data_IF_686114374896
#
_entry.id   IF_686114374896
#
_cell.length_a   1.000
_cell.length_b   1.000
_cell.length_c   1.000
_cell.angle_alpha   90.00
_cell.angle_beta   90.00
_cell.angle_gamma   90.00
#
_symmetry.space_group_name_H-M   'P 1'
#
loop_
_entity.id
_entity.type
_entity.pdbx_description
1 polymer ?
#
# COMPACT_ATOMS: atom_id res chain seq x y z
N UNK A 1 -3.56 16.46 34.64
CA UNK A 1 -4.86 15.33 35.52
C UNK A 1 -6.00 14.47 34.70
N UNK A 2 -6.42 15.51 34.13
CA UNK A 2 -8.06 15.29 33.46
C UNK A 2 -7.63 14.62 32.03
N UNK A 3 -6.68 15.15 31.42
CA UNK A 3 -6.80 14.07 29.60
C UNK A 3 -5.77 12.81 29.60
N UNK A 4 -5.68 12.20 30.98
CA UNK A 4 -5.46 11.00 31.47
C UNK A 4 -6.48 9.92 31.86
N UNK A 5 -7.33 10.24 32.35
CA UNK A 5 -8.77 9.97 32.59
C UNK A 5 -9.68 10.07 31.47
N UNK A 6 -9.84 10.83 30.56
CA UNK A 6 -10.48 10.94 29.11
C UNK A 6 -9.68 9.60 27.76
N UNK A 7 -8.22 9.75 28.35
CA UNK A 7 -7.84 8.18 27.23
C UNK A 7 -8.13 7.81 27.89
N UNK A 8 -8.04 7.09 28.97
CA UNK A 8 -8.31 5.63 29.69
C UNK A 8 -10.05 5.49 29.49
N UNK A 9 -10.82 6.55 29.43
CA UNK A 9 -12.50 6.01 29.65
C UNK A 9 -12.45 5.91 27.97
N UNK A 10 -11.84 6.98 26.97
CA UNK A 10 -12.37 6.13 25.32
C UNK A 10 -11.62 4.61 25.31
N UNK A 11 -10.50 4.60 25.79
CA UNK A 11 -9.81 3.23 25.71
C UNK A 11 -10.56 1.87 26.31
N UNK A 12 -11.26 2.44 27.50
CA UNK A 12 -11.78 1.38 27.84
C UNK A 12 -13.55 1.03 27.42
N UNK A 13 -14.04 2.21 26.97
CA UNK A 13 -15.51 2.55 26.11
C UNK A 13 -15.31 1.95 24.47
N UNK A 14 -13.84 1.89 23.54
CA UNK A 14 -13.34 0.86 22.68
C UNK A 14 -13.55 -0.68 22.48
N UNK A 15 -12.72 -0.95 24.41
CA UNK A 15 -13.10 -2.79 24.83
C UNK A 15 -14.01 -2.73 24.79
N UNK A 16 -15.41 -2.07 25.32
CA UNK A 16 -16.67 -2.34 26.06
C UNK A 16 -17.17 -2.78 25.02
N UNK A 17 -17.13 -1.92 23.60
CA UNK A 17 -18.30 -1.48 22.17
C UNK A 17 -18.11 -3.14 21.55
N UNK A 18 -17.50 -3.64 22.18
CA UNK A 18 -16.78 -5.28 20.57
C UNK A 18 -16.88 -4.82 19.30
N UNK A 19 -16.88 -3.28 18.80
CA UNK A 19 -16.62 -3.47 17.70
C UNK A 19 -14.61 -3.18 17.27
N UNK A 20 -14.51 -3.73 16.78
CA UNK A 20 -12.90 -3.63 16.25
C UNK A 20 -12.95 -1.80 15.48
N UNK A 21 -11.90 -1.17 16.45
CA UNK A 21 -11.83 0.35 16.46
C UNK A 21 -11.26 0.63 14.63
N UNK A 22 -11.75 0.89 14.01
CA UNK A 22 -11.50 0.87 12.32
C UNK A 22 -11.11 2.72 12.39
N UNK A 23 -9.96 2.42 11.55
CA UNK A 23 -9.46 4.12 11.65
C UNK A 23 -9.32 4.12 10.02
N UNK A 24 -9.98 5.21 10.10
CA UNK A 24 -10.25 6.26 8.33
C UNK A 24 -8.95 6.64 8.29
N UNK A 25 -7.93 6.18 7.11
CA UNK A 25 -6.99 7.06 6.72
C UNK A 25 -7.33 8.22 6.11
N UNK A 26 -7.79 7.65 4.70
CA UNK A 26 -8.26 8.26 3.90
C UNK A 26 -9.60 7.74 3.34
N UNK A 27 -10.56 8.83 3.12
CA UNK A 27 -11.95 8.56 3.15
C UNK A 27 -12.32 8.25 1.41
N UNK A 28 -11.27 8.66 0.87
CA UNK A 28 -11.07 8.58 -0.57
C UNK A 28 -10.99 6.95 -0.89
N UNK A 29 -9.83 6.40 -0.28
CA UNK A 29 -9.41 5.27 -0.99
C UNK A 29 -9.78 4.26 0.12
N UNK A 30 -10.84 4.23 1.36
CA UNK A 30 -11.56 3.79 1.81
C UNK A 30 -12.81 3.97 2.40
N UNK A 31 -14.13 3.89 1.49
CA UNK A 31 -15.31 4.76 1.70
C UNK A 31 -15.86 3.49 3.45
N UNK A 32 -15.83 2.48 3.05
CA UNK A 32 -16.45 1.76 3.97
C UNK A 32 -16.19 1.62 5.79
N UNK A 33 -15.40 3.12 5.49
CA UNK A 33 -15.21 3.37 7.32
C UNK A 33 -13.71 2.86 7.81
N UNK A 34 -12.74 3.04 6.54
CA UNK A 34 -11.48 2.60 7.09
C UNK A 34 -10.84 1.12 7.46
N UNK A 35 -9.85 1.61 8.20
CA UNK A 35 -9.20 0.25 7.80
C UNK A 35 -9.26 -0.62 9.71
N UNK A 36 -9.18 -1.55 9.71
CA UNK A 36 -9.14 -2.34 10.65
C UNK A 36 -7.49 -3.33 11.39
N UNK A 37 -7.58 -3.03 12.47
CA UNK A 37 -6.09 -3.53 13.35
C UNK A 37 -6.03 -4.99 12.91
N UNK A 38 -5.03 -5.32 12.47
CA UNK A 38 -4.84 -6.61 11.29
C UNK A 38 -4.38 -7.14 10.36
N UNK A 39 -5.03 -6.05 9.25
CA UNK A 39 -5.36 -6.12 8.25
C UNK A 39 -3.86 -5.68 7.18
N UNK A 40 -3.75 -6.11 6.15
CA UNK A 40 -2.47 -6.01 4.97
C UNK A 40 -2.92 -5.46 3.91
N UNK A 41 -2.45 -4.37 3.54
CA UNK A 41 -2.61 -3.34 2.49
C UNK A 41 -1.65 -3.55 1.76
N UNK A 42 -1.90 -3.68 0.12
CA UNK A 42 -0.45 -4.02 -1.20
C UNK A 42 -1.06 -2.30 -1.35
N UNK A 43 0.21 -1.84 -2.06
CA UNK A 43 -0.28 -0.34 -2.78
C UNK A 43 1.04 -1.09 -3.86
N UNK A 44 0.48 -1.39 -4.91
CA UNK A 44 1.42 -1.97 -6.49
C UNK A 44 1.39 -1.00 -7.27
N UNK A 45 2.52 -0.53 -8.18
CA UNK A 45 2.15 0.58 -9.73
C UNK A 45 3.53 0.28 -10.23
N UNK A 46 3.77 0.86 -11.39
CA UNK A 46 4.81 0.90 -11.79
C UNK A 46 6.10 2.03 -11.45
N UNK A 47 6.93 2.28 -12.17
CA UNK A 47 8.04 2.91 -11.37
C UNK A 47 7.40 4.46 -11.61
N UNK A 48 7.41 5.56 -10.83
CA UNK A 48 6.90 6.80 -10.61
C UNK A 48 5.51 7.10 -10.74
N UNK A 49 4.75 6.00 -10.68
CA UNK A 49 3.19 6.01 -10.21
C UNK A 49 2.84 6.71 -8.86
N UNK A 50 3.95 6.89 -7.72
CA UNK A 50 3.45 7.98 -7.38
C UNK A 50 3.51 6.77 -5.46
N UNK A 51 3.77 5.44 -5.96
CA UNK A 51 4.16 4.85 -4.58
C UNK A 51 4.70 5.33 -3.27
N UNK A 52 5.64 5.81 -3.23
CA UNK A 52 6.48 6.27 -1.91
C UNK A 52 5.94 7.50 -1.44
N UNK A 53 5.04 8.55 -2.21
CA UNK A 53 4.17 9.77 -2.23
C UNK A 53 2.89 9.54 -1.40
N UNK A 54 2.31 8.50 -2.15
CA UNK A 54 1.37 7.60 -1.27
C UNK A 54 1.59 7.19 0.12
N UNK A 55 2.61 6.45 0.13
CA UNK A 55 3.12 6.27 1.73
C UNK A 55 3.32 7.23 2.70
N UNK A 56 3.90 8.59 1.95
CA UNK A 56 4.49 9.97 3.01
C UNK A 56 2.43 10.41 3.25
N UNK A 57 1.69 10.79 1.96
CA UNK A 57 0.48 11.28 1.97
C UNK A 57 -0.18 10.63 3.33
N UNK A 58 -0.34 9.45 3.40
CA UNK A 58 -0.94 8.59 4.20
C UNK A 58 -0.21 8.54 5.90
N UNK A 59 0.91 8.30 5.47
CA UNK A 59 1.67 8.66 7.24
C UNK A 59 1.15 10.36 7.86
N UNK A 60 1.46 11.20 7.01
CA UNK A 60 0.58 12.61 7.10
C UNK A 60 -0.57 12.91 7.76
N UNK A 61 -1.40 11.84 7.42
CA UNK A 61 -3.15 11.59 8.06
C UNK A 61 -3.09 10.68 8.73
N UNK A 62 -2.05 10.07 9.34
CA UNK A 62 -2.21 8.99 10.33
C UNK A 62 -1.64 9.95 11.64
N UNK A 63 -0.24 10.88 11.26
CA UNK A 63 0.40 11.39 12.05
C UNK A 63 0.17 12.90 12.67
N UNK A 64 -1.33 13.49 12.05
CA UNK A 64 -1.49 14.59 12.31
C UNK A 64 -2.61 14.67 13.41
N UNK A 65 -2.47 15.74 14.43
CA UNK A 65 -3.68 15.45 15.26
C UNK A 65 -5.17 15.63 14.36
N UNK A 66 -5.94 15.17 15.15
CA UNK A 66 -7.59 15.63 15.07
C UNK A 66 -8.15 16.68 14.66
N UNK A 67 -7.54 17.45 15.42
CA UNK A 67 -7.83 18.97 15.10
C UNK A 67 -7.50 19.51 13.64
N UNK A 68 -6.90 18.62 12.73
CA UNK A 68 -6.32 18.58 11.81
C UNK A 68 -6.69 17.71 10.44
N UNK A 69 -7.43 17.49 11.04
CA UNK A 69 -8.24 15.86 9.95
C UNK A 69 -7.56 14.86 9.94
N UNK A 70 -6.45 14.44 10.84
CA UNK A 70 -5.65 13.57 11.17
C UNK A 70 -6.56 12.43 11.92
N UNK A 71 -5.24 11.12 12.43
CA UNK A 71 -6.03 10.36 12.88
C UNK A 71 -5.07 10.39 15.17
N UNK A 72 -4.47 11.03 14.93
CA UNK A 72 -3.10 11.49 16.25
C UNK A 72 -2.37 10.04 16.38
N UNK A 73 -2.06 9.56 15.43
CA UNK A 73 -1.75 7.92 15.74
C UNK A 73 -0.13 7.86 15.95
N UNK A 74 0.61 6.71 16.01
CA UNK A 74 1.89 6.87 15.53
C UNK A 74 2.09 5.16 14.65
N UNK A 75 3.17 5.72 13.51
CA UNK A 75 3.48 5.48 12.77
C UNK A 75 4.85 4.76 12.76
N UNK A 76 5.61 3.10 12.06
CA UNK A 76 6.61 3.37 11.36
C UNK A 76 7.21 2.89 9.97
N UNK A 77 7.81 3.52 9.25
CA UNK A 77 8.14 3.69 8.15
C UNK A 77 9.34 3.04 8.31
N UNK A 78 9.46 1.63 7.27
CA UNK A 78 11.13 1.14 6.95
C UNK A 78 10.99 1.67 5.62
N UNK A 79 11.66 2.04 5.61
CA UNK A 79 12.47 2.57 4.12
C UNK A 79 13.70 1.59 3.68
N UNK A 80 13.14 0.92 2.53
CA UNK A 80 14.00 0.11 1.81
C UNK A 80 15.01 0.66 1.21
N UNK A 81 13.78 1.69 0.29
CA UNK A 81 14.47 2.22 -1.53
C UNK A 81 14.52 3.51 -1.02
N UNK A 82 15.25 4.13 0.22
CA UNK A 82 15.73 5.71 0.37
C UNK A 82 14.99 6.37 -0.48
N UNK A 83 13.56 5.94 -0.73
CA UNK A 83 12.84 7.24 -0.96
C UNK A 83 12.28 8.01 0.02
N UNK A 84 12.69 8.03 1.40
CA UNK A 84 12.09 8.70 2.42
C UNK A 84 12.60 10.64 2.25
N UNK A 85 12.01 11.58 2.00
CA UNK A 85 11.96 13.10 1.98
C UNK A 85 11.10 13.55 3.39
N UNK A 86 12.25 14.03 4.17
CA UNK A 86 11.53 14.82 5.44
C UNK A 86 10.80 15.61 4.84
N UNK A 87 11.76 17.03 4.09
CA UNK A 87 11.06 18.21 3.39
C UNK A 87 9.58 17.90 2.58
N UNK A 88 9.73 17.04 1.82
CA UNK A 88 8.40 16.39 1.19
C UNK A 88 7.21 16.37 2.17
N UNK A 89 7.56 15.47 3.06
CA UNK A 89 6.65 14.98 4.22
C UNK A 89 6.16 16.64 4.99
N UNK A 90 7.09 17.20 5.44
CA UNK A 90 6.32 18.79 5.79
C UNK A 90 5.75 19.57 5.06
N UNK A 91 5.57 19.16 3.79
CA UNK A 91 5.04 19.72 2.63
C UNK A 91 3.59 19.69 2.53
N UNK A 92 3.63 18.27 2.65
CA UNK A 92 2.09 17.23 2.50
C UNK A 92 1.76 17.70 3.58
N UNK A 93 2.00 17.92 5.17
CA UNK A 93 1.68 18.05 6.55
C UNK A 93 1.12 19.23 6.18
N UNK A 94 2.39 20.60 5.69
CA UNK A 94 1.31 21.67 5.46
C UNK A 94 0.19 21.74 4.65
N UNK A 95 0.10 21.14 3.79
CA UNK A 95 -1.09 21.14 2.66
C UNK A 95 -2.29 20.60 3.66
N UNK A 96 -2.29 19.29 4.38
CA UNK A 96 -3.41 18.77 5.30
C UNK A 96 -3.78 19.60 6.47
N UNK A 97 -2.94 20.46 7.03
CA UNK A 97 -3.00 21.13 8.01
C UNK A 97 -3.93 22.69 7.66
N UNK A 98 -3.30 22.68 6.22
CA UNK A 98 -4.57 24.38 5.99
C UNK A 98 -5.65 23.68 5.24
N UNK A 99 -5.93 22.45 5.16
CA UNK A 99 -7.06 22.25 3.69
C UNK A 99 -7.98 22.01 5.22
N UNK A 100 -7.95 21.43 6.72
CA UNK A 100 -8.23 20.09 7.09
C UNK A 100 -8.07 20.79 8.68
N UNK A 101 -7.84 22.06 9.07
CA UNK A 101 -7.98 22.02 10.43
C UNK A 101 -9.25 22.57 10.79
N UNK A 102 -10.03 22.38 12.09
CA UNK A 102 -10.57 23.27 12.72
C UNK A 102 -10.62 24.47 12.60
N UNK A 103 -11.97 25.06 12.63
CA UNK A 103 -12.47 26.54 12.39
C UNK A 103 -11.81 27.37 13.51
N UNK A 104 -11.55 26.60 14.65
CA UNK A 104 -10.95 27.58 15.82
C UNK A 104 -9.61 27.30 15.70
N UNK A 105 -8.56 26.51 14.97
CA UNK A 105 -7.20 26.37 15.00
C UNK A 105 -6.88 27.43 13.71
N UNK A 106 -7.51 27.45 12.83
CA UNK A 106 -7.37 27.46 11.61
C UNK A 106 -7.38 29.23 11.67
N UNK A 107 -7.97 30.20 12.71
CA UNK A 107 -7.49 31.39 12.91
C UNK A 107 -5.77 31.41 13.70
N UNK A 108 -5.23 30.57 14.41
CA UNK A 108 -4.13 30.71 14.79
C UNK A 108 -2.83 30.35 13.67
N UNK A 109 -3.61 29.66 13.01
CA UNK A 109 -1.82 29.52 11.70
C UNK A 109 -2.01 30.23 10.64
N UNK A 110 -2.58 31.89 11.31
CA UNK A 110 -1.18 33.04 10.66
C UNK A 110 -0.15 33.49 11.07
N UNK A 111 0.28 32.56 12.19
CA UNK A 111 1.44 32.20 13.36
C UNK A 111 1.97 31.36 12.36
N UNK A 112 3.32 30.99 11.80
CA UNK A 112 4.30 30.30 11.79
C UNK A 112 4.54 29.40 12.59
N UNK A 113 4.81 30.09 13.61
CA UNK A 113 5.41 29.03 14.48
C UNK A 113 4.10 28.08 15.04
N UNK A 114 2.85 28.04 15.57
CA UNK A 114 1.61 26.85 15.37
C UNK A 114 2.01 26.10 14.08
N UNK A 115 2.21 26.28 13.06
CA UNK A 115 2.64 25.50 12.20
C UNK A 115 3.27 24.39 12.31
N UNK A 116 4.91 25.14 12.80
CA UNK A 116 6.03 24.23 13.09
C UNK A 116 5.68 23.33 14.44
N UNK A 117 4.86 24.10 15.30
CA UNK A 117 4.57 22.86 16.73
C UNK A 117 3.84 22.03 16.36
N UNK A 118 2.98 22.30 15.46
CA UNK A 118 1.82 20.81 14.92
C UNK A 118 3.22 20.03 14.28
N UNK A 119 3.90 20.71 13.19
CA UNK A 119 4.43 19.98 12.29
C UNK A 119 5.18 18.93 13.29
N UNK A 120 6.21 18.80 14.41
CA UNK A 120 7.28 18.89 15.44
C UNK A 120 6.05 17.83 16.15
N UNK A 121 5.17 18.14 16.45
CA UNK A 121 4.49 17.35 17.48
C UNK A 121 4.36 16.00 16.22
N UNK A 122 3.73 16.22 15.52
CA UNK A 122 3.20 15.09 13.97
C UNK A 122 4.49 14.38 14.48
N UNK A 123 5.32 14.84 13.63
CA UNK A 123 6.91 13.93 13.70
C UNK A 123 7.10 13.14 14.78
N UNK A 124 6.90 13.40 15.94
CA UNK A 124 7.37 13.15 17.25
C UNK A 124 6.43 11.48 16.93
N UNK A 125 5.88 11.36 16.71
CA UNK A 125 4.45 9.63 16.19
C UNK A 125 5.00 9.09 15.24
N UNK A 126 6.39 9.52 14.29
CA UNK A 126 6.97 8.63 13.09
C UNK A 126 8.35 8.27 13.70
N UNK A 127 8.01 6.65 13.79
CA UNK A 127 9.48 5.96 13.60
C UNK A 127 9.80 5.88 12.00
N UNK A 128 11.14 6.42 11.50
CA UNK A 128 11.91 6.29 10.50
C UNK A 128 13.17 4.75 10.97
N UNK A 129 12.78 4.05 9.79
CA UNK A 129 14.00 2.77 9.94
C UNK A 129 14.11 2.82 8.48
N UNK A 130 15.52 2.93 8.12
CA UNK A 130 15.92 2.94 7.03
C UNK A 130 17.34 1.06 6.71
N UNK A 131 16.83 1.02 5.88
CA UNK A 131 17.24 -0.73 5.62
C UNK A 131 18.35 -0.42 4.41
N UNK A 132 19.23 -0.93 4.21
CA UNK A 132 20.29 -0.32 3.46
C UNK A 132 20.94 -2.06 2.57
N UNK A 133 20.20 -3.56 3.68
CA UNK A 133 20.27 -4.40 3.25
C UNK A 133 19.55 -5.55 3.88
N UNK A 134 18.82 -6.48 3.16
CA UNK A 134 18.40 -7.83 3.35
C UNK A 134 18.29 -8.10 4.89
N UNK A 135 19.57 -8.12 5.29
CA UNK A 135 19.98 -8.35 6.84
C UNK A 135 18.79 -7.42 7.61
N UNK A 136 19.02 -5.91 7.04
CA UNK A 136 18.60 -4.86 8.22
C UNK A 136 17.13 -4.88 7.85
N UNK A 137 16.04 -5.55 6.79
CA UNK A 137 15.45 -5.22 6.56
C UNK A 137 14.89 -6.57 7.33
N UNK A 138 14.88 -7.77 7.52
CA UNK A 138 14.64 -9.32 8.05
C UNK A 138 15.15 -8.64 9.72
N UNK A 139 16.24 -7.95 10.14
CA UNK A 139 16.45 -7.73 11.53
C UNK A 139 15.15 -6.99 12.13
N UNK A 140 14.97 -5.78 10.98
CA UNK A 140 13.95 -4.67 11.43
C UNK A 140 12.55 -5.50 12.20
N UNK A 141 12.04 -6.84 10.75
CA UNK A 141 10.37 -7.74 10.85
C UNK A 141 10.61 -8.03 12.53
N UNK A 142 11.73 -8.39 12.71
CA UNK A 142 11.83 -9.19 14.02
C UNK A 142 11.97 -8.24 15.41
N UNK A 143 12.65 -6.85 15.12
CA UNK A 143 12.28 -6.03 16.09
C UNK A 143 11.13 -5.71 15.93
N UNK A 144 9.88 -5.41 15.23
CA UNK A 144 8.72 -4.85 15.43
C UNK A 144 8.15 -5.02 16.52
N UNK A 145 8.41 -6.45 16.87
CA UNK A 145 7.70 -6.98 18.27
C UNK A 145 7.38 -6.35 19.44
N UNK A 146 8.93 -6.00 19.48
CA UNK A 146 9.20 -5.22 20.82
C UNK A 146 9.63 -3.84 21.11
N UNK A 147 9.06 -3.29 19.44
CA UNK A 147 8.62 -1.83 19.21
C UNK A 147 7.06 -1.84 19.63
N UNK A 148 6.56 -2.79 19.39
CA UNK A 148 5.22 -2.55 19.57
C UNK A 148 4.99 -2.57 21.41
N UNK A 149 5.61 -3.34 22.08
CA UNK A 149 5.18 -3.79 23.65
C UNK A 149 5.87 -2.54 24.04
N UNK A 150 6.87 -1.78 23.41
CA UNK A 150 7.49 -0.42 24.41
C UNK A 150 6.03 0.80 23.82
N UNK A 151 6.20 0.79 22.63
CA UNK A 151 5.55 1.57 21.93
C UNK A 151 3.68 1.07 21.53
N UNK A 152 3.13 1.46 22.51
CA UNK A 152 1.45 0.60 22.18
C UNK A 152 0.75 1.78 21.38
N UNK A 153 1.23 2.52 21.57
CA UNK A 153 0.56 4.02 20.29
C UNK A 153 0.60 3.45 19.03
N UNK A 154 2.14 2.84 18.63
CA UNK A 154 1.87 2.86 16.92
C UNK A 154 1.04 1.44 16.48
N UNK A 155 0.16 1.88 15.64
CA UNK A 155 -1.21 1.26 15.00
C UNK A 155 -0.59 1.37 13.87
N UNK A 156 0.38 1.87 12.54
CA UNK A 156 0.58 1.61 11.64
C UNK A 156 1.98 1.21 11.40
N UNK A 157 2.21 0.46 10.59
CA UNK A 157 3.79 0.12 9.78
C UNK A 157 3.26 -0.13 8.33
N UNK A 158 4.23 0.70 8.05
CA UNK A 158 4.56 1.13 6.55
C UNK A 158 5.83 0.70 5.80
N UNK A 159 5.57 -0.08 4.99
CA UNK A 159 7.27 -0.75 4.52
C UNK A 159 7.61 -0.36 2.66
N UNK A 160 8.70 0.72 2.46
CA UNK A 160 8.62 0.66 1.32
C UNK A 160 10.07 0.54 0.77
N UNK A 161 10.67 -0.90 -0.51
CA UNK A 161 8.97 -1.30 -0.75
C UNK A 161 10.09 -2.59 -0.02
N UNK A 162 8.98 -4.08 -0.13
CA UNK A 162 9.25 -5.05 0.22
C UNK A 162 9.84 -5.70 -0.90
N UNK A 163 10.52 -5.54 -2.12
CA UNK A 163 10.61 -5.95 -3.51
C UNK A 163 12.38 -5.52 -3.45
N UNK A 164 12.91 -4.56 -2.71
CA UNK A 164 14.13 -3.92 -2.72
C UNK A 164 15.27 -5.14 -2.94
N UNK A 165 14.93 -5.83 -1.43
CA UNK A 165 16.50 -6.78 -1.50
C UNK A 165 16.50 -7.80 -2.74
N UNK A 166 15.88 -7.84 -3.64
CA UNK A 166 15.30 -9.31 -4.58
C UNK A 166 16.26 -10.03 -5.02
N UNK A 167 16.60 -9.06 -5.50
CA UNK A 167 18.01 -9.32 -6.17
C UNK A 167 19.37 -9.97 -5.28
N UNK A 168 19.26 -9.18 -4.52
CA UNK A 168 20.35 -9.57 -3.57
C UNK A 168 20.00 -11.33 -3.09
N UNK A 169 18.96 -11.69 -2.73
CA UNK A 169 18.18 -13.03 -2.17
C UNK A 169 18.62 -14.13 -3.68
N UNK A 170 18.43 -13.53 -4.80
CA UNK A 170 18.27 -14.38 -5.88
C UNK A 170 20.01 -14.67 -6.16
N UNK A 171 20.74 -15.99 -5.93
CA UNK A 171 22.08 -16.31 -6.10
C UNK A 171 22.07 -17.09 -7.60
N UNK A 172 23.21 -17.31 -8.39
CA UNK A 172 23.54 -18.37 -9.54
C UNK A 172 23.03 -20.06 -8.83
N UNK A 173 23.70 -20.21 -8.00
CA UNK A 173 23.33 -21.29 -7.32
C UNK A 173 21.64 -21.62 -6.69
N UNK A 174 20.99 -20.21 -6.32
CA UNK A 174 19.51 -20.45 -5.86
C UNK A 174 19.00 -19.03 -6.53
N UNK A 175 17.79 -19.33 -7.64
CA UNK A 175 17.10 -18.84 -8.09
C UNK A 175 15.90 -18.81 -7.63
N UNK A 176 15.44 -17.80 -6.71
CA UNK A 176 14.31 -17.49 -6.49
C UNK A 176 12.81 -16.84 -7.32
N UNK A 177 12.28 -17.56 -7.55
CA UNK A 177 10.86 -16.41 -8.14
C UNK A 177 10.53 -15.56 -7.55
N UNK A 178 10.63 -14.51 -8.20
CA UNK A 178 10.10 -12.96 -7.40
C UNK A 178 8.41 -12.74 -6.44
N UNK A 179 7.44 -14.00 -7.30
CA UNK A 179 6.70 -14.20 -6.86
C UNK A 179 6.65 -14.95 -5.06
N UNK A 180 7.75 -15.89 -5.22
CA UNK A 180 7.71 -16.72 -3.95
C UNK A 180 8.39 -15.65 -3.00
N UNK A 181 9.49 -14.86 -3.41
CA UNK A 181 10.24 -14.23 -2.19
C UNK A 181 9.17 -12.90 -1.74
N UNK A 182 8.60 -12.40 -3.12
CA UNK A 182 7.11 -11.42 -2.19
C UNK A 182 5.87 -12.21 -1.24
N UNK A 183 5.27 -13.71 -1.75
CA UNK A 183 4.27 -14.35 -0.68
C UNK A 183 4.95 -14.45 0.54
N UNK A 184 6.39 -14.80 1.00
CA UNK A 184 6.93 -15.02 1.77
C UNK A 184 7.10 -14.11 2.83
N UNK A 185 7.30 -12.71 1.96
CA UNK A 185 6.91 -11.40 3.39
C UNK A 185 5.52 -10.99 3.43
N UNK A 186 5.20 -11.47 2.52
CA UNK A 186 2.94 -11.46 3.00
C UNK A 186 3.10 -11.75 3.80
N UNK A 187 3.31 -13.56 4.08
CA UNK A 187 3.04 -14.50 4.94
C UNK A 187 3.53 -13.92 6.35
N UNK A 188 4.11 -13.41 6.33
CA UNK A 188 5.50 -12.83 7.79
C UNK A 188 4.56 -11.39 8.08
N UNK A 189 4.61 -10.69 7.00
CA UNK A 189 3.85 -9.42 7.49
C UNK A 189 1.72 -9.86 8.21
N UNK A 190 1.52 -10.21 7.01
CA UNK A 190 -0.27 -10.98 7.20
C UNK A 190 -0.01 -11.46 8.68
N UNK A 191 1.11 -12.09 8.76
CA UNK A 191 0.91 -13.44 10.68
C UNK A 191 1.52 -11.80 11.41
N UNK A 192 2.51 -11.10 11.61
CA UNK A 192 2.86 -10.16 12.04
C UNK A 192 1.34 -9.11 12.48
N UNK A 193 0.61 -8.60 11.38
CA UNK A 193 -0.39 -7.75 11.96
C UNK A 193 -1.74 -8.34 12.03
N UNK A 194 -1.98 -9.85 11.80
CA UNK A 194 -2.80 -10.40 12.68
C UNK A 194 -2.63 -10.86 14.19
N UNK A 195 -1.67 -10.94 14.96
CA UNK A 195 -0.73 -11.73 16.09
C UNK A 195 -1.16 -10.16 16.97
N UNK A 196 -0.47 -8.85 16.56
CA UNK A 196 -0.18 -7.68 16.67
C UNK A 196 -1.38 -6.47 17.01
N UNK A 197 -2.43 -7.12 16.10
CA UNK A 197 -3.50 -6.28 15.72
C UNK A 197 -3.06 -4.67 15.59
N UNK A 198 -2.03 -4.60 14.48
CA UNK A 198 -1.56 -3.55 13.85
C UNK A 198 -1.97 -3.76 12.20
N UNK A 199 -1.98 -2.24 12.11
CA UNK A 199 -2.14 -2.05 10.26
C UNK A 199 -0.86 -2.06 9.33
N UNK A 200 -0.83 -3.00 8.56
CA UNK A 200 0.44 -3.20 7.54
C UNK A 200 0.46 -2.74 6.20
N UNK A 201 1.27 -1.89 5.77
CA UNK A 201 0.93 -1.13 4.46
C UNK A 201 2.33 -1.49 4.02
N UNK A 202 2.43 -2.05 2.48
CA UNK A 202 3.62 -2.06 1.81
C UNK A 202 3.54 -1.65 0.46
N UNK A 203 4.66 -1.81 0.08
CA UNK A 203 4.40 -1.42 -1.68
C UNK A 203 5.21 -2.82 -2.34
N UNK A 204 5.06 -2.55 -3.53
CA UNK A 204 6.40 -3.50 -4.26
C UNK A 204 5.88 -2.81 -5.68
N UNK A 205 6.62 -3.34 -6.98
CA UNK A 205 6.56 -3.31 -8.10
C UNK A 205 5.46 -4.00 -9.09
N UNK A 206 4.97 -3.30 -10.11
CA UNK A 206 4.10 -4.06 -10.56
C UNK A 206 4.25 -5.42 -11.27
N UNK A 207 5.95 -5.21 -11.32
CA UNK A 207 6.29 -6.29 -12.55
C UNK A 207 6.22 -7.60 -12.00
N UNK A 208 5.30 -8.96 -12.85
CA UNK A 208 5.25 -10.00 -12.95
C UNK A 208 4.26 -10.80 -12.21
N UNK A 209 2.85 -9.86 -12.45
CA UNK A 209 2.38 -10.95 -11.81
C UNK A 209 1.74 -12.11 -13.09
N UNK A 210 2.24 -13.36 -12.22
CA UNK A 210 1.99 -14.27 -13.17
C UNK A 210 0.30 -14.59 -13.98
N UNK A 211 0.48 -14.54 -14.72
CA UNK A 211 -0.81 -14.56 -15.76
C UNK A 211 -1.83 -15.69 -14.79
N UNK A 212 -2.58 -15.28 -13.93
CA UNK A 212 -4.04 -15.99 -13.46
C UNK A 212 -4.72 -14.61 -13.19
N UNK A 213 -5.68 -14.96 -14.40
CA UNK A 213 -7.26 -14.87 -14.52
C UNK A 213 -7.79 -13.52 -15.21
N UNK A 214 -6.92 -13.61 -16.50
CA UNK A 214 -8.47 -12.47 -17.54
C UNK A 214 -7.77 -13.37 -19.20
N UNK A 215 -8.72 -14.87 -19.13
CA UNK A 215 -9.08 -15.37 -20.54
C UNK A 215 -9.69 -14.06 -21.28
N UNK A 216 -8.68 -13.41 -22.60
CA UNK A 216 -9.08 -13.72 -23.28
C UNK A 216 -8.78 -14.44 -24.32
N UNK A 217 -9.80 -14.87 -25.02
CA UNK A 217 -9.53 -15.87 -26.04
C UNK A 217 -9.14 -15.20 -26.96
N UNK A 218 -8.62 -14.69 -27.72
CA UNK A 218 -7.74 -14.07 -29.11
C UNK A 218 -7.97 -14.93 -30.10
N UNK A 219 -9.01 -15.36 -30.31
CA UNK A 219 -9.20 -16.39 -31.34
C UNK A 219 -8.51 -15.34 -32.69
N UNK A 220 -7.30 -16.38 -33.20
CA UNK A 220 -6.80 -15.78 -34.06
C UNK A 220 -7.38 -16.43 -35.88
N UNK A 221 -8.67 -15.72 -36.11
CA UNK A 221 -9.22 -16.00 -37.62
C UNK A 221 -8.21 -15.29 -38.19
N UNK A 222 -7.40 -16.30 -39.02
CA UNK A 222 -6.67 -16.27 -40.47
C UNK A 222 -6.18 -17.37 -41.22
N UNK A 223 -7.36 -18.05 -41.47
CA UNK A 223 -7.54 -18.73 -42.82
C UNK A 223 -7.24 -17.96 -44.03
N UNK A 224 -6.07 -18.30 -44.40
CA UNK A 224 -5.42 -18.45 -46.09
C UNK A 224 -4.06 -18.79 -46.15
N UNK A 225 -3.70 -19.69 -46.40
CA UNK A 225 -2.28 -19.82 -47.10
C UNK A 225 -2.15 -21.67 -46.23
N UNK A 226 -2.63 -22.59 -47.53
CA UNK A 226 -2.76 -24.15 -47.59
C UNK A 226 -1.22 -24.06 -48.34
N UNK A 227 -0.05 -24.52 -47.96
CA UNK A 227 0.71 -25.64 -49.08
C UNK A 227 1.63 -26.15 -47.55
N UNK A 228 1.32 -27.57 -48.44
CA UNK A 228 1.29 -29.02 -47.95
C UNK A 228 3.18 -29.22 -48.06
N UNK A 229 3.66 -29.95 -47.09
CA UNK A 229 4.97 -30.90 -46.99
C UNK A 229 4.77 -31.81 -46.30
N UNK A 230 4.69 -33.30 -46.44
CA UNK A 230 5.09 -34.57 -45.90
C UNK A 230 6.64 -34.42 -44.88
N UNK A 231 6.11 -35.56 -44.15
CA UNK A 231 7.42 -35.65 -43.52
C UNK A 231 7.28 -36.29 -42.01
N UNK A 232 6.81 -38.09 -41.81
CA UNK A 232 6.39 -38.72 -41.38
C UNK A 232 7.49 -38.89 -40.00
N UNK A 233 7.07 -39.05 -38.78
CA UNK A 233 7.90 -40.09 -37.99
C UNK A 233 7.19 -40.61 -36.89
N UNK A 234 6.79 -42.06 -36.36
CA UNK A 234 6.19 -42.64 -35.71
C UNK A 234 5.54 -42.12 -33.99
N UNK A 235 4.47 -42.73 -33.68
CA UNK A 235 4.16 -42.65 -32.35
C UNK A 235 4.34 -43.91 -31.43
N UNK A 236 4.68 -43.55 -30.05
CA UNK A 236 4.37 -44.87 -29.10
C UNK A 236 3.02 -44.38 -27.92
N UNK A 237 2.18 -44.52 -27.59
CA UNK A 237 1.06 -44.31 -26.91
C UNK A 237 1.76 -45.28 -25.93
N UNK A 238 1.10 -44.60 -24.06
CA UNK A 238 1.19 -44.64 -23.19
C UNK A 238 -0.57 -44.56 -22.58
N UNK A 239 -0.92 -45.10 -22.21
CA UNK A 239 -2.31 -45.03 -22.01
C UNK A 239 -2.22 -45.08 -20.42
N UNK A 240 -2.47 -43.96 -19.73
CA UNK A 240 -2.29 -44.06 -18.10
C UNK A 240 -3.86 -43.30 -17.93
N UNK A 241 -4.96 -43.83 -17.65
CA UNK A 241 -6.01 -43.68 -16.98
C UNK A 241 -6.13 -43.18 -15.78
N UNK A 242 -5.94 -42.11 -15.11
CA UNK A 242 -5.84 -41.00 -14.08
C UNK A 242 -6.90 -40.79 -13.90
N UNK A 243 -7.78 -40.90 -13.10
CA UNK A 243 -8.94 -40.45 -12.57
C UNK A 243 -9.31 -39.04 -12.00
N UNK A 244 -10.18 -38.05 -12.09
CA UNK A 244 -10.17 -36.79 -11.57
C UNK A 244 -10.33 -36.63 -10.05
N UNK A 245 -8.92 -37.14 -9.39
CA UNK A 245 -9.16 -36.65 -7.83
C UNK A 245 -9.72 -35.23 -7.64
N UNK A 246 -10.85 -35.48 -6.78
CA UNK A 246 -11.59 -33.89 -6.27
C UNK A 246 -10.39 -33.06 -5.60
N UNK A 247 -9.88 -31.97 -6.37
CA UNK A 247 -9.18 -31.23 -6.05
C UNK A 247 -10.45 -30.49 -4.99
N UNK A 248 -10.25 -30.75 -3.60
CA UNK A 248 -11.12 -29.71 -2.70
C UNK A 248 -10.08 -28.25 -2.61
N UNK A 249 -11.10 -27.71 -3.29
CA UNK A 249 -10.99 -25.84 -3.79
C UNK A 249 -10.50 -25.73 -2.32
N UNK A 250 -9.22 -25.91 -1.56
CA UNK A 250 -9.22 -24.69 -0.59
C UNK A 250 -9.35 -23.25 -0.89
N UNK A 251 -10.47 -22.54 -0.35
CA UNK A 251 -10.15 -21.17 -0.73
C UNK A 251 -9.11 -20.53 -0.39
N UNK A 252 -8.01 -20.21 -1.46
CA UNK A 252 -6.88 -20.09 -0.50
C UNK A 252 -7.33 -18.24 0.35
N UNK A 253 -7.60 -18.79 1.13
CA UNK A 253 -7.47 -17.46 2.18
C UNK A 253 -6.34 -16.08 1.60
N UNK A 254 -7.10 -15.03 1.16
CA UNK A 254 -6.47 -14.06 0.47
C UNK A 254 -5.19 -13.32 1.57
N UNK A 255 -4.12 -13.73 1.83
CA UNK A 255 -2.87 -12.88 2.95
C UNK A 255 -3.25 -11.22 3.16
N UNK A 256 -4.25 -10.81 1.78
CA UNK A 256 -3.91 -9.07 1.72
C UNK A 256 -5.16 -8.62 1.81
N UNK A 257 -6.12 -8.04 2.51
CA UNK A 257 -6.74 -7.55 2.73
C UNK A 257 -7.62 -6.88 1.62
N UNK A 258 -6.50 -5.20 1.35
CA UNK A 258 -7.38 -4.65 0.61
C UNK A 258 -6.06 -4.48 -0.34
N UNK A 259 -6.21 -4.06 -1.88
CA UNK A 259 -4.71 -3.68 -2.78
C UNK A 259 -5.25 -2.56 -3.35
N UNK A 260 -4.37 -1.41 -3.90
CA UNK A 260 -4.12 -0.48 -4.12
C UNK A 260 -3.48 -0.59 -5.31
N UNK A 261 -3.55 -0.52 -6.76
CA UNK A 261 -2.96 -0.31 -8.08
C UNK A 261 -2.53 1.00 -8.86
N UNK A 262 -1.59 1.70 -8.41
CA UNK A 262 -1.21 2.91 -9.09
C UNK A 262 -0.98 2.61 -10.63
N UNK A 263 -1.83 3.20 -11.63
CA UNK A 263 -0.92 3.17 -13.08
C UNK A 263 -1.14 4.95 -13.65
N UNK A 264 -0.52 4.69 -14.48
CA UNK A 264 -0.21 5.95 -15.89
C UNK A 264 -1.28 5.75 -16.74
N UNK A 265 -2.12 7.15 -16.73
CA UNK A 265 -2.85 7.00 -17.89
C UNK A 265 -2.15 7.57 -18.93
N UNK A 266 -2.19 6.60 -19.89
CA UNK A 266 -1.40 6.96 -20.70
C UNK A 266 -2.63 7.94 -21.99
N UNK A 267 -2.41 9.27 -21.54
CA UNK A 267 -3.25 9.90 -22.44
C UNK A 267 -3.81 9.98 -24.03
N UNK A 268 -4.15 9.35 -24.94
CA UNK A 268 -4.13 9.17 -26.26
C UNK A 268 -5.26 10.29 -26.56
N UNK A 269 -4.63 11.77 -26.76
CA UNK A 269 -5.48 12.66 -27.04
C UNK A 269 -4.84 12.92 -28.80
N UNK A 270 -5.13 12.86 -29.64
CA UNK A 270 -4.76 13.22 -30.95
C UNK A 270 -5.61 14.22 -30.97
N UNK A 271 -4.60 15.51 -30.94
CA UNK A 271 -5.06 16.84 -31.76
C UNK A 271 -5.09 18.17 -30.55
N UNK A 272 -4.01 18.67 -30.23
CA UNK A 272 -4.17 19.96 -29.29
C UNK A 272 -2.82 20.19 -29.04
N UNK A 273 -2.13 21.23 -30.39
CA UNK A 273 -0.99 22.05 -29.65
C UNK A 273 -1.06 23.23 -29.09
N UNK A 274 -0.96 22.74 -27.78
CA UNK A 274 0.11 23.95 -27.21
C UNK A 274 0.90 23.99 -26.12
N UNK A 275 1.95 24.40 -25.62
CA UNK A 275 3.02 24.31 -24.57
C UNK A 275 2.39 24.82 -23.24
N UNK A 276 2.05 23.62 -22.26
CA UNK A 276 1.92 23.58 -21.02
C UNK A 276 1.95 22.05 -20.29
N UNK A 277 2.81 22.13 -19.43
CA UNK A 277 2.91 20.82 -18.54
C UNK A 277 1.62 20.11 -18.52
N UNK A 278 2.14 18.90 -19.64
CA UNK A 278 0.59 18.11 -19.75
C UNK A 278 1.09 17.32 -17.82
N UNK A 279 -0.17 17.70 -17.24
CA UNK A 279 -0.80 17.18 -16.34
C UNK A 279 -1.28 15.66 -16.27
N UNK A 280 0.01 15.28 -15.74
CA UNK A 280 0.27 13.28 -15.93
C UNK A 280 -1.02 12.81 -14.94
N UNK A 281 -1.85 11.94 -15.35
CA UNK A 281 -2.85 11.69 -14.74
C UNK A 281 -2.90 10.04 -14.31
N UNK A 282 -3.11 9.77 -13.49
CA UNK A 282 -3.03 8.52 -12.90
C UNK A 282 -4.38 7.99 -12.51
N UNK A 283 -4.15 6.83 -12.02
CA UNK A 283 -5.42 5.95 -11.79
C UNK A 283 -5.06 5.20 -10.97
N UNK A 284 -5.71 5.02 -9.85
CA UNK A 284 -5.54 4.00 -8.67
C UNK A 284 -6.87 2.73 -9.11
N UNK A 285 -6.78 1.55 -8.41
CA UNK A 285 -7.37 0.87 -8.97
C UNK A 285 -7.48 -0.24 -7.22
N UNK A 286 -8.62 0.08 -6.43
CA UNK A 286 -8.91 -0.39 -5.25
C UNK A 286 -9.96 -1.88 -5.21
N UNK A 287 -8.99 -2.37 -4.71
CA UNK A 287 -9.76 -3.94 -4.18
C UNK A 287 -9.74 -3.93 -2.81
N UNK A 288 -11.01 -3.26 -2.36
CA UNK A 288 -11.79 -4.17 -1.03
C UNK A 288 -11.47 -5.32 -0.28
N UNK A 289 -11.09 -5.57 1.04
CA UNK A 289 -11.68 -7.13 1.94
C UNK A 289 -13.19 -7.32 1.59
N UNK A 290 -13.64 -7.06 1.18
CA UNK A 290 -15.20 -7.05 1.09
C UNK A 290 -15.45 -7.86 -0.08
N UNK A 291 -14.24 -7.61 -1.42
CA UNK A 291 -14.23 -7.74 -3.03
C UNK A 291 -14.73 -6.45 -3.81
N UNK A 292 -15.43 -5.77 -3.14
CA UNK A 292 -15.37 -4.37 -3.64
C UNK A 292 -14.43 -3.56 -4.48
N UNK A 293 -15.02 -2.97 -5.77
CA UNK A 293 -13.81 -2.62 -6.37
C UNK A 293 -14.16 -1.16 -7.05
N UNK A 294 -13.32 -0.76 -6.99
CA UNK A 294 -13.41 1.20 -7.67
C UNK A 294 -12.12 1.36 -7.92
N UNK A 295 -12.52 2.47 -9.02
CA UNK A 295 -11.13 3.58 -9.67
C UNK A 295 -11.11 4.67 -8.72
N UNK A 296 -10.10 5.43 -8.77
CA UNK A 296 -10.05 6.42 -8.12
C UNK A 296 -9.07 7.24 -9.50
N UNK A 297 -9.18 8.69 -9.94
CA UNK A 297 -8.17 9.41 -10.28
C UNK A 297 -7.31 10.45 -9.79
N UNK A 298 -6.02 10.61 -10.03
CA UNK A 298 -5.52 11.68 -9.41
C UNK A 298 -4.16 12.25 -10.23
N UNK A 299 -3.90 13.40 -9.41
CA UNK A 299 -2.96 14.31 -9.98
C UNK A 299 -1.97 14.06 -9.11
N UNK A 300 -0.36 14.23 -9.80
CA UNK A 300 0.65 14.45 -8.97
C UNK A 300 1.08 16.11 -9.34
N UNK A 301 0.91 16.86 -7.94
CA UNK A 301 1.61 17.87 -8.37
C UNK A 301 2.76 18.31 -7.12
N UNK A 302 3.46 19.89 -7.69
CA UNK A 302 4.22 20.17 -5.90
C UNK A 302 3.92 19.88 -4.52
N UNK A 303 2.63 20.02 -4.38
CA UNK A 303 1.99 19.33 -2.86
C UNK A 303 1.47 18.05 -2.70
N UNK A 304 1.85 17.34 -3.30
CA UNK A 304 1.94 15.80 -3.23
C UNK A 304 0.46 15.36 -4.15
N UNK A 305 -0.15 14.46 -4.05
CA UNK A 305 -1.61 13.92 -4.62
C UNK A 305 -2.77 14.35 -4.30
N UNK A 306 -3.36 14.70 -5.86
CA UNK A 306 -4.90 14.94 -5.40
C UNK A 306 -6.17 14.23 -6.26
N UNK A 307 -6.69 14.04 -5.35
CA UNK A 307 -7.76 12.87 -6.12
C UNK A 307 -8.88 14.07 -6.77
N UNK A 308 -9.02 13.74 -7.95
CA UNK A 308 -10.01 14.44 -8.88
C UNK A 308 -11.11 14.24 -8.85
N UNK A 309 -11.76 13.33 -8.10
CA UNK A 309 -13.62 13.07 -7.66
C UNK A 309 -14.08 12.39 -6.45
N UNK A 310 -13.83 12.97 -5.29
CA UNK A 310 -14.24 12.38 -4.46
C UNK A 310 -15.73 12.38 -3.75
#
# INVERSE_FOLDING_TARGET
MCDTIESAFVAISRLASGSEATHNVDPVLFPDGGLRPGELIEISGDSNSGKSLLCLELIARIILPTSCGGLELAAVLIDCENSYSKPVLLSILEKHILNQAEPSLASTLTDPHQLETIQRAALSRLHLITCYSLEQFEFSLLALPALFVRQPELTFVLIDSIATFYWTKCTAKNLIRQDTYQKAHCKTLSRLAGKWKKIVLFTKPSHFGGRQASGRDFEANSAAGALSLDGSTQASSFAGQLTPSMSTASSAVSLIDHRIELTEIDNPSPGGSEQGSADQRFSAFITMADKQQYVRFYLIDKYGINWIEA
#
